data_IF_905440354077
#
_entry.id   IF_905440354077
#
_cell.length_a   1.000
_cell.length_b   1.000
_cell.length_c   1.000
_cell.angle_alpha   90.00
_cell.angle_beta   90.00
_cell.angle_gamma   90.00
#
_symmetry.space_group_name_H-M   'P 1'
#
loop_
_entity.id
_entity.type
_entity.pdbx_description
1 polymer ?
#
# COMPACT_ATOMS: atom_id res chain seq x y z
N UNK A 1 -24.86 69.83 60.56
CA UNK A 1 -25.17 68.27 59.95
C UNK A 1 -24.38 67.84 59.25
N UNK A 2 -23.83 67.11 59.40
CA UNK A 2 -22.57 66.66 58.45
C UNK A 2 -23.22 65.44 57.32
N UNK A 3 -22.80 65.62 56.15
CA UNK A 3 -23.15 65.21 54.61
C UNK A 3 -22.67 63.53 54.63
N UNK A 4 -23.67 62.95 54.07
CA UNK A 4 -23.45 61.63 54.37
C UNK A 4 -23.29 60.89 53.07
N UNK A 5 -22.03 61.40 51.95
CA UNK A 5 -21.62 61.28 50.97
C UNK A 5 -19.77 60.74 51.46
N UNK A 6 -19.88 59.58 51.24
CA UNK A 6 -18.23 59.13 51.41
C UNK A 6 -18.53 57.58 51.66
N UNK A 7 -19.55 56.30 51.03
CA UNK A 7 -19.01 55.19 51.41
C UNK A 7 -18.83 55.03 49.70
N UNK A 8 -16.92 55.05 49.38
CA UNK A 8 -16.51 54.14 48.32
C UNK A 8 -16.22 52.69 48.09
N UNK A 9 -17.37 52.52 47.21
CA UNK A 9 -17.18 50.89 46.71
C UNK A 9 -16.24 50.74 46.49
N UNK A 10 -15.24 49.85 47.21
CA UNK A 10 -14.16 48.62 46.71
C UNK A 10 -14.70 47.83 45.21
N UNK A 11 -13.89 48.03 44.66
CA UNK A 11 -14.12 47.17 43.27
C UNK A 11 -13.74 45.61 43.70
N UNK A 12 -14.33 44.58 43.40
CA UNK A 12 -14.15 43.52 43.44
C UNK A 12 -13.28 42.67 42.07
N UNK A 13 -12.56 42.27 42.60
CA UNK A 13 -11.07 41.56 41.89
C UNK A 13 -11.36 39.99 41.68
N UNK A 14 -12.37 39.25 42.32
CA UNK A 14 -12.46 37.99 42.36
C UNK A 14 -12.86 37.45 40.92
N UNK A 15 -13.42 38.09 40.34
CA UNK A 15 -13.74 37.27 38.84
C UNK A 15 -12.61 37.75 37.49
N UNK A 16 -11.86 38.54 37.84
CA UNK A 16 -10.59 38.82 37.16
C UNK A 16 -9.87 37.76 36.73
N UNK A 17 -9.37 36.65 37.76
CA UNK A 17 -8.77 35.58 37.72
C UNK A 17 -8.81 34.40 37.10
N UNK A 18 -10.18 34.01 37.48
CA UNK A 18 -10.92 32.94 36.88
C UNK A 18 -11.21 33.09 35.31
N UNK A 19 -11.50 33.86 35.07
CA UNK A 19 -12.08 34.18 33.13
C UNK A 19 -10.17 34.20 32.91
N UNK A 20 -9.11 34.43 33.16
CA UNK A 20 -8.01 34.70 32.41
C UNK A 20 -7.29 33.36 32.54
N UNK A 21 -7.50 32.67 33.40
CA UNK A 21 -6.97 31.41 33.69
C UNK A 21 -8.02 30.54 32.42
N UNK A 22 -9.18 30.39 32.59
CA UNK A 22 -9.83 29.65 31.37
C UNK A 22 -10.13 30.11 29.94
N UNK A 23 -9.10 31.32 29.54
CA UNK A 23 -9.33 31.70 28.12
C UNK A 23 -7.96 31.07 27.47
N UNK A 24 -6.75 31.12 28.49
CA UNK A 24 -5.75 30.87 28.03
C UNK A 24 -4.97 29.40 27.44
N UNK A 25 -5.58 28.61 28.70
CA UNK A 25 -5.31 27.04 29.28
C UNK A 25 -6.08 26.41 27.86
N UNK A 26 -7.03 27.01 27.90
CA UNK A 26 -8.18 25.95 26.78
C UNK A 26 -7.11 26.17 24.84
N UNK A 27 -6.99 27.32 24.55
CA UNK A 27 -6.14 27.22 23.35
C UNK A 27 -4.96 26.44 23.56
N UNK A 28 -3.99 26.52 24.60
CA UNK A 28 -2.75 25.78 24.57
C UNK A 28 -3.15 24.11 24.55
N UNK A 29 -3.94 23.76 25.58
CA UNK A 29 -4.30 22.57 25.02
C UNK A 29 -4.60 21.61 24.07
N UNK A 30 -5.68 22.76 22.64
CA UNK A 30 -5.76 22.83 21.85
C UNK A 30 -4.98 22.14 20.94
N UNK A 31 -3.88 23.12 21.02
CA UNK A 31 -2.87 23.45 20.14
C UNK A 31 -1.47 22.06 20.25
N UNK A 32 -1.97 22.18 21.69
CA UNK A 32 -1.00 20.49 22.23
C UNK A 32 -1.72 19.49 21.34
N UNK A 33 -2.83 19.09 21.62
CA UNK A 33 -3.61 18.04 20.99
C UNK A 33 -3.05 17.90 19.75
N UNK A 34 -3.02 18.88 18.65
CA UNK A 34 -3.39 18.88 17.70
C UNK A 34 -1.88 18.83 16.98
N UNK A 35 -1.13 19.20 17.77
CA UNK A 35 0.53 19.17 16.85
C UNK A 35 0.86 17.40 17.73
N UNK A 36 0.08 16.89 18.56
CA UNK A 36 0.37 15.58 18.79
C UNK A 36 -0.17 14.51 17.55
N UNK A 37 -1.82 14.74 17.51
CA UNK A 37 -2.02 14.46 16.50
C UNK A 37 -1.19 14.58 14.95
N UNK A 38 -0.77 15.61 14.85
CA UNK A 38 0.00 15.87 13.65
C UNK A 38 1.11 15.05 13.40
N UNK A 39 1.89 14.93 14.67
CA UNK A 39 3.12 14.18 15.01
C UNK A 39 2.97 12.56 14.78
N UNK A 40 1.92 12.12 15.33
CA UNK A 40 1.60 10.71 15.03
C UNK A 40 1.24 10.25 14.10
N UNK A 41 0.60 10.50 13.45
CA UNK A 41 -0.03 11.09 11.68
C UNK A 41 0.85 11.11 10.77
N UNK A 42 1.61 11.59 11.18
CA UNK A 42 3.11 11.88 10.41
C UNK A 42 3.92 10.62 10.23
N UNK A 43 4.15 10.29 11.76
CA UNK A 43 4.81 8.90 12.21
C UNK A 43 3.74 7.52 11.48
N UNK A 44 2.91 7.78 11.64
CA UNK A 44 1.90 6.32 10.78
C UNK A 44 2.09 6.49 9.35
N UNK A 45 1.89 7.57 8.83
CA UNK A 45 1.99 7.26 7.26
C UNK A 45 3.61 7.10 7.26
N UNK A 46 4.57 7.47 7.48
CA UNK A 46 6.07 7.12 7.80
C UNK A 46 6.37 5.68 7.94
N UNK A 47 5.60 4.84 8.58
CA UNK A 47 5.87 3.83 8.90
C UNK A 47 5.21 2.65 7.88
N UNK A 48 4.19 3.40 6.90
CA UNK A 48 3.27 2.58 6.40
C UNK A 48 4.17 1.92 5.01
N UNK A 49 5.42 2.77 4.89
CA UNK A 49 5.74 2.46 3.36
C UNK A 49 7.26 1.89 3.29
N UNK A 50 7.96 1.10 4.40
CA UNK A 50 9.03 -0.12 4.37
C UNK A 50 8.37 -1.85 4.33
N UNK A 51 8.40 -1.63 3.32
CA UNK A 51 8.05 -3.51 2.57
C UNK A 51 9.71 -3.34 2.48
N UNK A 52 9.94 -4.29 3.68
CA UNK A 52 11.45 -4.73 3.18
C UNK A 52 10.98 -6.75 2.53
N UNK A 53 11.36 -6.46 1.56
CA UNK A 53 11.25 -8.23 0.71
C UNK A 53 11.62 -9.13 1.39
N UNK A 54 11.11 -10.11 2.09
CA UNK A 54 12.17 -11.62 2.19
C UNK A 54 13.20 -11.61 1.38
N UNK A 55 14.28 -11.86 2.12
CA UNK A 55 15.50 -11.75 1.58
C UNK A 55 15.62 -13.20 1.88
N UNK A 56 15.20 -13.66 0.33
CA UNK A 56 15.34 -15.43 0.07
C UNK A 56 16.42 -15.27 0.27
N UNK A 57 17.73 -16.92 0.63
CA UNK A 57 18.88 -16.80 0.81
C UNK A 57 19.09 -17.62 -0.29
N UNK A 58 20.42 -17.36 -1.04
CA UNK A 58 21.08 -17.26 -2.09
C UNK A 58 21.39 -18.95 -2.45
N UNK A 59 20.96 -20.24 -3.59
CA UNK A 59 20.96 -21.64 -3.31
C UNK A 59 22.13 -22.18 -2.82
N UNK A 60 23.46 -20.82 -2.84
CA UNK A 60 25.08 -21.71 -2.30
C UNK A 60 24.60 -21.84 -1.00
N UNK A 61 23.53 -20.79 -0.14
CA UNK A 61 23.73 -21.28 1.27
C UNK A 61 22.73 -22.35 1.70
N UNK A 62 21.68 -22.61 0.76
CA UNK A 62 20.82 -24.03 1.29
C UNK A 62 22.19 -25.24 0.89
N UNK A 63 22.39 -25.08 -0.08
CA UNK A 63 23.75 -26.25 -0.39
C UNK A 63 24.40 -26.47 1.19
N UNK A 64 25.17 -25.47 1.62
CA UNK A 64 25.70 -25.78 3.03
C UNK A 64 25.03 -26.14 4.34
N UNK A 65 23.88 -25.56 4.09
CA UNK A 65 22.52 -26.17 5.47
C UNK A 65 22.18 -27.65 5.25
N UNK A 66 22.77 -28.16 3.69
CA UNK A 66 22.26 -29.15 3.93
C UNK A 66 22.90 -30.91 3.49
N UNK A 67 23.32 -30.63 5.25
CA UNK A 67 24.33 -31.86 5.39
C UNK A 67 23.29 -33.10 5.66
N UNK A 68 23.06 -33.83 4.97
CA UNK A 68 22.35 -35.33 4.82
C UNK A 68 20.89 -35.02 5.63
N UNK A 69 19.73 -35.03 4.70
CA UNK A 69 18.34 -35.62 4.48
C UNK A 69 17.40 -35.32 3.82
N UNK A 70 17.07 -36.36 2.75
CA UNK A 70 15.92 -36.50 1.83
C UNK A 70 15.17 -35.69 1.00
N UNK A 71 16.18 -35.08 0.27
CA UNK A 71 15.51 -34.26 -0.73
C UNK A 71 13.97 -35.41 -1.65
N UNK A 72 12.91 -34.79 -0.85
CA UNK A 72 11.67 -34.66 -1.88
C UNK A 72 11.74 -33.23 -1.89
N UNK A 73 12.50 -33.18 -2.96
CA UNK A 73 12.96 -31.45 -3.49
C UNK A 73 11.82 -30.93 -4.22
N UNK A 74 10.74 -29.70 -3.24
CA UNK A 74 9.75 -29.29 -3.77
C UNK A 74 11.03 -27.89 -4.75
N UNK A 75 11.73 -28.48 -6.20
CA UNK A 75 11.86 -27.92 -6.77
C UNK A 75 10.96 -26.83 -7.81
N UNK A 76 10.75 -25.72 -7.32
CA UNK A 76 9.99 -24.69 -7.93
C UNK A 76 10.46 -24.81 -9.54
N UNK A 77 9.36 -25.16 -10.29
CA UNK A 77 9.53 -25.67 -11.43
C UNK A 77 10.49 -24.73 -12.17
N UNK A 78 11.73 -25.13 -13.03
CA UNK A 78 12.60 -24.62 -13.74
C UNK A 78 12.40 -23.47 -14.46
N UNK A 79 11.60 -23.77 -14.96
CA UNK A 79 10.91 -23.05 -16.08
C UNK A 79 9.54 -22.12 -15.73
N UNK A 80 9.86 -21.20 -14.78
CA UNK A 80 8.27 -21.10 -13.88
C UNK A 80 8.90 -19.56 -13.35
N UNK A 81 7.91 -18.71 -13.70
CA UNK A 81 7.81 -16.86 -12.75
C UNK A 81 7.20 -16.95 -12.01
N UNK A 82 7.89 -16.41 -10.59
CA UNK A 82 7.03 -16.26 -9.05
C UNK A 82 6.79 -15.04 -9.43
N UNK A 83 5.37 -14.30 -9.19
CA UNK A 83 5.23 -13.33 -9.31
C UNK A 83 4.72 -13.14 -7.83
N UNK A 84 5.19 -12.07 -6.98
CA UNK A 84 5.06 -12.17 -5.66
C UNK A 84 4.22 -10.69 -5.21
N UNK A 85 2.76 -10.85 -4.73
CA UNK A 85 1.89 -9.45 -5.05
C UNK A 85 1.70 -9.45 -3.20
N UNK A 86 2.31 -8.16 -2.76
CA UNK A 86 1.85 -7.27 -1.68
C UNK A 86 0.98 -5.90 -1.26
N UNK A 87 0.63 -5.73 -0.18
CA UNK A 87 -0.26 -5.29 0.42
C UNK A 87 -1.56 -4.49 -0.05
N UNK A 88 -2.65 -6.28 0.01
CA UNK A 88 -3.64 -5.83 -0.37
C UNK A 88 -4.64 -5.36 1.30
N UNK A 89 -5.68 -4.86 1.02
CA UNK A 89 -6.04 -4.11 2.29
C UNK A 89 -6.68 -5.04 3.53
N UNK A 90 -6.97 -6.30 2.88
CA UNK A 90 -7.30 -7.28 4.07
C UNK A 90 -7.28 -8.93 3.06
N UNK A 91 -7.77 -9.96 3.60
CA UNK A 91 -7.75 -10.99 2.86
C UNK A 91 -9.23 -12.00 2.23
N UNK A 92 -9.63 -10.71 1.89
CA UNK A 92 -11.38 -11.12 1.42
C UNK A 92 -11.20 -10.85 0.00
N UNK A 93 -12.12 -11.74 -0.77
CA UNK A 93 -12.01 -11.44 -2.23
C UNK A 93 -10.38 -12.36 -2.51
N UNK A 94 -10.11 -11.88 -4.11
CA UNK A 94 -9.21 -12.35 -4.64
C UNK A 94 -7.77 -11.28 -5.03
N UNK A 95 -7.10 -11.52 -5.30
CA UNK A 95 -5.88 -10.76 -6.30
C UNK A 95 -6.20 -11.50 -7.63
N UNK A 96 -6.02 -10.70 -8.84
CA UNK A 96 -6.46 -10.30 -9.97
C UNK A 96 -5.30 -9.75 -10.38
N UNK A 97 -4.25 -10.61 -11.62
CA UNK A 97 -3.17 -10.52 -12.53
C UNK A 97 -3.29 -10.42 -13.43
N UNK A 98 -3.08 -9.51 -14.69
CA UNK A 98 -3.16 -9.58 -15.92
C UNK A 98 -1.64 -9.15 -16.62
N UNK A 99 -1.35 -9.45 -18.06
CA UNK A 99 -0.15 -9.34 -18.29
C UNK A 99 -0.59 -8.99 -19.88
N UNK A 100 0.22 -7.95 -20.40
CA UNK A 100 0.17 -6.79 -21.35
C UNK A 100 1.56 -7.16 -22.15
N UNK A 101 1.47 -7.29 -23.31
CA UNK A 101 2.92 -6.99 -24.05
C UNK A 101 2.91 -6.54 -25.32
N UNK A 102 1.98 -5.37 -24.94
CA UNK A 102 1.59 -4.27 -25.82
C UNK A 102 1.00 -2.64 -25.12
N UNK A 103 1.80 -1.74 -26.44
CA UNK A 103 1.10 -0.63 -25.61
C UNK A 103 -0.48 -0.30 -25.86
N UNK A 104 -0.79 -0.98 -26.76
CA UNK A 104 -2.15 -1.13 -27.33
C UNK A 104 -3.20 -1.64 -26.41
N UNK A 105 -2.75 -3.34 -25.82
CA UNK A 105 -3.69 -4.07 -24.93
C UNK A 105 -3.93 -3.21 -23.42
N UNK A 106 -2.51 -2.72 -23.01
CA UNK A 106 -2.48 -2.00 -21.68
C UNK A 106 -3.36 -1.07 -21.13
N UNK A 107 -4.07 -1.86 -19.88
CA UNK A 107 -5.41 -1.60 -19.27
C UNK A 107 -6.23 -1.88 -19.95
N UNK A 108 -6.73 -2.71 -20.86
CA UNK A 108 -7.78 -3.44 -21.86
C UNK A 108 -7.77 -4.86 -21.08
N UNK A 109 -8.45 -5.40 -20.26
CA UNK A 109 -8.80 -6.80 -19.49
C UNK A 109 -8.85 -7.58 -20.85
N UNK A 110 -9.87 -7.35 -21.74
CA UNK A 110 -10.15 -7.73 -22.46
C UNK A 110 -8.79 -8.27 -24.14
N UNK A 111 -8.15 -7.73 -24.10
CA UNK A 111 -6.93 -7.66 -25.19
C UNK A 111 -5.61 -7.93 -23.71
N UNK A 112 -5.73 -8.26 -22.75
CA UNK A 112 -4.89 -8.97 -22.31
C UNK A 112 -3.94 -10.34 -22.70
N UNK A 113 -2.95 -10.62 -22.18
CA UNK A 113 -2.04 -12.20 -22.34
C UNK A 113 -2.65 -13.62 -21.85
N UNK A 114 -2.59 -13.03 -20.50
CA UNK A 114 -3.08 -13.79 -19.25
C UNK A 114 -3.64 -12.90 -18.65
N UNK A 115 -4.41 -14.01 -17.81
CA UNK A 115 -5.38 -13.35 -16.37
C UNK A 115 -4.77 -14.71 -15.25
N UNK A 116 -5.09 -14.15 -14.36
CA UNK A 116 -5.26 -15.06 -13.64
C UNK A 116 -5.77 -14.53 -11.94
N UNK A 117 -6.12 -15.56 -11.25
CA UNK A 117 -6.89 -15.23 -10.00
C UNK A 117 -5.90 -15.87 -8.77
N UNK A 118 -5.83 -15.48 -7.72
CA UNK A 118 -5.20 -15.74 -6.07
C UNK A 118 -5.90 -15.83 -5.37
N UNK A 119 -5.89 -16.50 -3.85
CA UNK A 119 -6.69 -15.98 -2.85
C UNK A 119 -5.14 -15.08 -2.27
N UNK A 120 -5.93 -14.34 -1.38
CA UNK A 120 -4.91 -13.34 -0.33
C UNK A 120 -4.54 -14.00 1.12
N UNK A 121 -3.28 -13.85 1.65
CA UNK A 121 -3.03 -14.63 2.95
C UNK A 121 -2.10 -13.52 3.32
N UNK A 122 -2.81 -12.89 4.37
CA UNK A 122 -2.18 -11.79 5.48
C UNK A 122 -1.61 -10.33 4.19
N UNK A 123 -2.69 -10.12 3.34
CA UNK A 123 -2.25 -9.09 2.29
C UNK A 123 -1.32 -9.38 1.11
N UNK A 124 -0.72 -10.88 1.37
CA UNK A 124 -0.15 -11.26 0.21
C UNK A 124 -0.60 -12.30 -0.59
N UNK A 125 0.00 -12.92 -1.84
CA UNK A 125 -0.45 -13.28 -2.84
C UNK A 125 0.87 -13.97 -3.70
N UNK A 126 1.03 -15.38 -4.37
CA UNK A 126 2.02 -15.77 -4.66
C UNK A 126 1.31 -16.00 -6.08
N UNK A 127 1.59 -15.79 -7.51
CA UNK A 127 1.32 -16.37 -9.00
C UNK A 127 2.64 -17.16 -9.49
N UNK A 128 2.04 -18.19 -10.00
CA UNK A 128 3.42 -19.23 -10.53
C UNK A 128 2.93 -19.22 -12.58
N UNK A 129 3.66 -19.14 -12.90
CA UNK A 129 3.55 -19.17 -14.61
C UNK A 129 4.40 -19.50 -15.48
N UNK A 130 4.48 -20.23 -16.29
CA UNK A 130 5.10 -20.72 -16.73
C UNK A 130 6.32 -19.56 -17.75
N UNK A 131 7.37 -19.40 -17.95
CA UNK A 131 8.10 -18.50 -18.49
C UNK A 131 8.12 -18.38 -19.93
N UNK A 132 8.18 -19.45 -20.37
CA UNK A 132 7.92 -19.82 -22.09
C UNK A 132 6.16 -19.21 -22.47
N UNK A 133 5.28 -19.01 -21.77
CA UNK A 133 4.21 -18.42 -22.23
C UNK A 133 4.31 -17.25 -21.91
N UNK A 134 5.25 -16.36 -21.13
CA UNK A 134 5.54 -15.08 -21.56
C UNK A 134 5.69 -14.62 -22.43
N UNK A 135 5.52 -13.13 -22.64
CA UNK A 135 6.70 -12.66 -24.05
C UNK A 135 7.90 -12.16 -23.29
N UNK A 136 8.58 -11.85 -24.30
CA UNK A 136 10.06 -11.49 -23.95
C UNK A 136 9.93 -9.66 -23.15
N UNK A 137 9.34 -9.08 -23.29
CA UNK A 137 8.56 -7.64 -22.42
C UNK A 137 6.98 -7.67 -22.40
N UNK A 138 7.08 -7.52 -21.35
CA UNK A 138 5.60 -7.59 -20.43
C UNK A 138 5.47 -7.06 -19.65
N UNK A 139 4.12 -6.14 -19.45
CA UNK A 139 3.87 -5.34 -18.24
C UNK A 139 2.27 -5.74 -17.46
N UNK A 140 3.05 -6.21 -16.02
CA UNK A 140 2.18 -6.30 -14.99
C UNK A 140 1.17 -5.30 -14.45
N UNK A 141 -0.24 -5.29 -14.62
CA UNK A 141 -1.29 -4.98 -13.74
C UNK A 141 -1.98 -6.36 -12.78
N UNK A 142 -2.59 -5.56 -10.96
CA UNK A 142 -2.51 -6.61 -10.77
C UNK A 142 -3.31 -5.14 -9.60
N UNK A 143 -4.59 -5.79 -9.30
CA UNK A 143 -5.04 -5.28 -8.23
C UNK A 143 -6.23 -6.54 -7.50
N UNK A 144 -6.64 -5.66 -6.24
CA UNK A 144 -7.51 -6.49 -4.75
C UNK A 144 -9.01 -6.56 -5.60
N UNK A 145 -9.58 -7.54 -6.01
CA UNK A 145 -11.00 -7.38 -6.11
C UNK A 145 -11.76 -8.25 -4.66
N UNK A 146 -12.36 -7.07 -4.06
CA UNK A 146 -13.35 -7.67 -2.67
C UNK A 146 -14.44 -8.14 -2.67
N UNK A 147 -15.15 -7.95 -4.01
CA UNK A 147 -16.06 -8.24 -3.94
C UNK A 147 -16.62 -9.32 -5.45
N UNK A 148 -15.45 -10.18 -6.06
CA UNK A 148 -15.39 -10.72 -6.67
C UNK A 148 -15.89 -10.94 -8.31
N UNK A 149 -16.14 -9.42 -8.43
CA UNK A 149 -16.63 -9.33 -9.92
C UNK A 149 -15.97 -8.97 -11.22
N UNK A 150 -14.80 -9.44 -11.03
CA UNK A 150 -13.31 -9.31 -11.61
C UNK A 150 -13.14 -7.98 -12.48
N UNK A 151 -13.70 -6.87 -11.69
CA UNK A 151 -13.34 -5.51 -12.11
C UNK A 151 -13.06 -4.87 -10.96
N UNK A 152 -11.70 -3.77 -11.29
CA UNK A 152 -11.23 -2.64 -10.74
C UNK A 152 -12.26 -1.47 -10.28
N UNK A 153 -12.90 -1.79 -8.92
CA UNK A 153 -13.99 -0.83 -8.70
C UNK A 153 -13.42 0.56 -8.49
N UNK A 154 -14.19 1.10 -8.86
CA UNK A 154 -13.92 3.00 -9.16
C UNK A 154 -15.35 3.76 -8.81
N UNK A 155 -14.62 5.10 -7.68
CA UNK A 155 -15.75 5.62 -7.39
C UNK A 155 -16.55 6.58 -8.45
N UNK A 156 -17.35 7.26 -8.27
CA UNK A 156 -17.84 8.27 -9.38
C UNK A 156 -17.37 9.23 -10.27
N UNK A 157 -15.99 9.58 -9.72
CA UNK A 157 -14.90 10.19 -10.22
C UNK A 157 -13.86 9.39 -10.96
N UNK A 158 -14.10 8.33 -11.17
CA UNK A 158 -13.63 6.96 -11.96
C UNK A 158 -12.03 6.63 -11.33
N UNK A 159 -11.91 7.43 -9.88
CA UNK A 159 -10.78 6.86 -8.94
C UNK A 159 -10.71 5.37 -8.35
N UNK A 160 -9.67 4.73 -8.65
CA UNK A 160 -9.69 2.97 -7.84
C UNK A 160 -10.30 3.23 -6.67
N UNK A 161 -11.22 2.70 -6.21
CA UNK A 161 -11.50 2.34 -4.50
C UNK A 161 -10.49 0.93 -3.99
N UNK A 162 -10.04 0.13 -5.09
CA UNK A 162 -9.28 -0.42 -4.48
C UNK A 162 -8.09 -0.92 -4.63
N UNK A 163 -7.24 -1.35 -4.12
CA UNK A 163 -5.71 -1.14 -4.00
C UNK A 163 -5.25 -1.78 -5.51
N UNK A 164 -4.36 -1.24 -6.42
CA UNK A 164 -4.14 -1.89 -7.39
C UNK A 164 -2.31 -1.32 -7.69
N UNK A 165 -2.12 -1.93 -8.75
CA UNK A 165 -0.22 -1.78 -8.63
C UNK A 165 0.21 -2.38 -10.14
N UNK A 166 1.45 -1.90 -10.32
CA UNK A 166 1.76 -2.44 -11.97
C UNK A 166 3.49 -2.92 -11.53
N UNK A 167 3.66 -3.31 -12.67
CA UNK A 167 5.27 -3.49 -12.53
C UNK A 167 5.92 -2.47 -12.35
N UNK A 168 7.10 -2.31 -12.06
CA UNK A 168 8.00 -1.23 -11.63
C UNK A 168 7.43 -0.29 -11.04
N UNK A 169 6.75 -0.35 -10.20
CA UNK A 169 5.28 0.33 -9.30
C UNK A 169 4.76 1.72 -10.60
N UNK A 170 4.97 1.31 -11.33
CA UNK A 170 4.60 2.55 -12.41
C UNK A 170 3.33 3.04 -12.15
N UNK A 171 3.61 4.63 -12.14
CA UNK A 171 2.16 5.52 -11.94
C UNK A 171 2.06 6.44 -13.08
N UNK A 172 0.96 6.78 -12.91
CA UNK A 172 0.86 7.93 -14.13
C UNK A 172 0.32 9.17 -12.79
N UNK A 173 0.44 10.71 -13.51
CA UNK A 173 -0.03 11.87 -13.24
C UNK A 173 -1.26 11.88 -13.05
N UNK A 174 -2.32 11.26 -14.06
CA UNK A 174 -3.48 11.73 -14.52
C UNK A 174 -3.82 10.67 -14.92
N UNK A 175 -4.33 9.66 -14.60
CA UNK A 175 -4.67 8.31 -14.85
C UNK A 175 -3.97 7.07 -14.63
N UNK A 176 -3.71 5.79 -15.32
CA UNK A 176 -3.11 4.97 -15.58
C UNK A 176 -1.89 5.16 -15.81
N UNK A 177 -0.67 4.62 -15.85
CA UNK A 177 0.82 4.67 -16.60
C UNK A 177 0.62 4.50 -17.40
N UNK A 178 1.83 4.82 -18.58
CA UNK A 178 1.64 4.54 -20.05
C UNK A 178 2.53 2.96 -20.20
N UNK A 179 2.07 2.28 -20.75
CA UNK A 179 3.16 0.95 -20.91
C UNK A 179 4.36 0.84 -20.69
N UNK A 180 5.17 1.72 -21.40
CA UNK A 180 6.56 2.18 -21.42
C UNK A 180 7.18 1.95 -20.12
N UNK A 181 5.98 2.86 -19.02
CA UNK A 181 6.44 3.03 -17.42
C UNK A 181 6.62 1.66 -16.54
N UNK A 182 5.22 0.72 -17.15
CA UNK A 182 5.38 -0.43 -16.74
C UNK A 182 6.24 -1.77 -17.14
N UNK A 183 6.91 -1.32 -18.06
CA UNK A 183 7.52 -2.43 -19.17
C UNK A 183 8.77 -2.93 -18.16
N UNK A 184 8.83 -4.33 -18.48
CA UNK A 184 9.70 -4.93 -18.22
C UNK A 184 10.64 -6.06 -19.24
N UNK A 185 11.72 -6.49 -19.09
CA UNK A 185 11.90 -7.58 -19.76
C UNK A 185 11.69 -8.88 -18.77
N UNK A 186 11.53 -10.05 -19.36
CA UNK A 186 11.44 -11.32 -19.41
C UNK A 186 12.42 -11.70 -17.93
N UNK A 187 12.48 -12.07 -16.48
CA UNK A 187 13.40 -12.34 -15.54
C UNK A 187 13.72 -14.06 -15.86
N UNK A 188 15.05 -13.86 -15.53
CA UNK A 188 15.88 -14.95 -15.43
C UNK A 188 14.47 -16.83 -14.66
N UNK A 189 14.66 -17.58 -15.02
CA UNK A 189 14.12 -18.99 -14.07
C UNK A 189 14.66 -18.71 -12.86
N UNK A 190 13.69 -18.84 -12.31
CA UNK A 190 13.55 -18.43 -10.49
C UNK A 190 13.87 -17.68 -9.66
N UNK A 191 14.10 -16.63 -10.58
CA UNK A 191 13.61 -14.79 -10.39
C UNK A 191 12.30 -14.46 -9.60
N UNK A 192 12.12 -14.07 -8.93
CA UNK A 192 10.81 -13.62 -8.30
C UNK A 192 11.03 -11.97 -8.75
N UNK A 193 9.74 -11.81 -9.30
CA UNK A 193 8.99 -10.26 -9.58
C UNK A 193 8.03 -10.05 -8.90
N UNK A 194 9.01 -9.04 -7.59
CA UNK A 194 8.30 -8.49 -6.70
C UNK A 194 6.69 -7.23 -7.34
N UNK A 195 5.85 -6.96 -6.83
CA UNK A 195 4.89 -6.21 -6.93
C UNK A 195 4.04 -5.74 -5.80
N UNK A 196 3.75 -4.20 -5.48
CA UNK A 196 3.30 -3.56 -4.95
C UNK A 196 1.81 -3.45 -5.19
N UNK A 197 0.98 -3.39 -4.08
CA UNK A 197 -0.54 -2.45 -4.36
C UNK A 197 -0.36 -1.45 -3.13
N UNK A 198 -1.38 -0.92 -4.10
CA UNK A 198 -2.22 0.07 -2.59
C UNK A 198 -2.82 1.55 -3.61
#
# INVERSE_FOLDING_TARGET
MVNQTDLETQPDYSDTHRELWRQNHLSILLAFAFAVFLIGSGILLYRQNRFVPPRFPDSESITSASGNNTSDDIQLPKDSLLIGVAGAANDQGEMKLAIYDSPESFNDIDASKAKLSATIVNGETVFLLPIEALPERFAVAVFHDENLDGELNRNRFGIPSERYGYSRDARGLTGPPKFSDAVINRPKPGEILAISIR
#
